data_IF_702402298213
#
_entry.id   IF_702402298213
#
_cell.length_a   1.000
_cell.length_b   1.000
_cell.length_c   1.000
_cell.angle_alpha   90.00
_cell.angle_beta   90.00
_cell.angle_gamma   90.00
#
_symmetry.space_group_name_H-M   'P 1'
#
loop_
_entity.id
_entity.type
_entity.pdbx_description
1 polymer ?
#
# COMPACT_ATOMS: atom_id res chain seq x y z
N UNK A 1 -3.79 2.60 -24.79
CA UNK A 1 -2.75 3.91 -24.58
C UNK A 1 -2.83 4.84 -23.70
N UNK A 2 -3.58 5.71 -23.60
CA UNK A 2 -3.88 6.34 -22.15
C UNK A 2 -3.61 6.18 -20.58
N UNK A 3 -4.56 4.86 -20.63
CA UNK A 3 -4.02 4.26 -19.20
C UNK A 3 -2.49 3.83 -19.16
N UNK A 4 -1.78 2.75 -20.09
CA UNK A 4 -0.08 2.36 -19.72
C UNK A 4 0.60 3.81 -19.68
N UNK A 5 0.29 5.03 -20.36
CA UNK A 5 0.97 6.24 -20.41
C UNK A 5 1.02 7.00 -19.40
N UNK A 6 -0.29 7.02 -18.38
CA UNK A 6 -0.30 7.20 -17.07
C UNK A 6 0.52 5.92 -16.21
N UNK A 7 -0.16 5.38 -16.44
CA UNK A 7 0.57 4.11 -15.22
C UNK A 7 2.48 4.23 -15.37
N UNK A 8 2.51 4.23 -16.81
CA UNK A 8 4.36 4.66 -16.76
C UNK A 8 4.90 6.08 -16.27
N UNK A 9 4.02 6.63 -16.46
CA UNK A 9 4.38 8.15 -15.82
C UNK A 9 4.50 8.22 -14.46
N UNK A 10 3.61 7.31 -13.74
CA UNK A 10 3.37 6.98 -11.87
C UNK A 10 4.65 6.30 -11.85
N UNK A 11 5.01 5.46 -12.36
CA UNK A 11 6.12 4.62 -11.97
C UNK A 11 7.11 5.39 -11.38
N UNK A 12 7.05 5.86 -13.04
CA UNK A 12 8.49 6.69 -12.79
C UNK A 12 8.53 7.82 -11.29
N UNK A 13 7.54 8.37 -11.61
CA UNK A 13 7.24 9.66 -10.39
C UNK A 13 7.27 8.93 -9.20
N UNK A 14 7.26 7.79 -8.79
CA UNK A 14 7.34 6.97 -7.65
C UNK A 14 9.14 6.36 -7.27
N UNK A 15 9.34 5.80 -8.25
CA UNK A 15 10.71 5.01 -8.39
C UNK A 15 11.89 5.94 -8.96
N UNK A 16 11.51 7.08 -9.16
CA UNK A 16 12.65 7.96 -10.27
C UNK A 16 13.26 8.93 -8.32
N UNK A 17 12.02 9.24 -7.76
CA UNK A 17 12.02 10.18 -6.57
C UNK A 17 12.98 9.48 -5.51
N UNK A 18 12.39 8.13 -5.31
CA UNK A 18 12.99 7.02 -4.17
C UNK A 18 14.65 6.56 -4.80
N UNK A 19 14.78 6.26 -6.07
CA UNK A 19 15.94 5.63 -6.59
C UNK A 19 17.40 6.78 -6.63
N UNK A 20 16.63 7.93 -6.62
CA UNK A 20 17.27 9.03 -6.25
C UNK A 20 17.99 9.47 -4.99
N UNK A 21 16.86 9.53 -4.25
CA UNK A 21 17.45 8.85 -2.71
C UNK A 21 18.28 8.19 -2.38
N UNK A 22 18.10 6.73 -2.63
CA UNK A 22 18.65 5.88 -2.71
C UNK A 22 20.30 5.90 -3.18
N UNK A 23 19.97 6.49 -4.52
CA UNK A 23 21.51 6.68 -5.47
C UNK A 23 22.21 7.97 -4.39
N UNK A 24 21.68 9.19 -4.27
CA UNK A 24 22.58 10.08 -3.72
C UNK A 24 22.75 9.57 -2.30
N UNK A 25 22.61 8.85 -1.39
CA UNK A 25 22.68 8.08 -0.10
C UNK A 25 23.46 7.30 -0.16
N UNK A 26 23.88 6.50 -1.46
CA UNK A 26 24.70 5.22 -1.33
C UNK A 26 26.06 5.37 -2.05
N UNK A 27 25.87 6.40 -2.78
CA UNK A 27 26.87 7.38 -3.74
C UNK A 27 27.74 8.26 -2.64
N UNK A 28 27.54 8.82 -1.76
CA UNK A 28 27.98 9.81 -0.66
C UNK A 28 28.90 9.32 -0.18
N UNK A 29 29.68 10.35 0.47
CA UNK A 29 30.96 9.90 1.67
C UNK A 29 29.97 9.50 2.78
N UNK A 30 30.52 8.23 3.66
CA UNK A 30 29.44 7.91 4.75
C UNK A 30 29.54 8.79 5.54
N UNK A 31 29.11 8.67 6.78
CA UNK A 31 28.75 9.72 8.23
C UNK A 31 29.98 9.92 8.48
N UNK A 32 31.32 9.05 8.43
CA UNK A 32 32.62 9.30 8.80
C UNK A 32 33.76 8.50 7.90
N UNK A 33 34.34 9.52 7.82
CA UNK A 33 36.22 9.37 7.18
C UNK A 33 36.74 8.62 7.87
N UNK A 34 38.20 8.05 7.61
CA UNK A 34 39.18 7.71 8.21
C UNK A 34 39.80 8.67 7.81
N UNK A 35 40.40 9.51 8.72
CA UNK A 35 41.71 10.14 9.26
C UNK A 35 43.26 9.55 8.70
N UNK A 36 44.36 9.80 7.99
CA UNK A 36 45.73 9.36 8.37
C UNK A 36 45.58 7.98 7.41
N UNK A 37 46.19 7.43 8.12
CA UNK A 37 46.30 5.93 7.15
C UNK A 37 45.95 4.85 8.08
N UNK A 38 44.64 5.27 8.71
CA UNK A 38 43.94 4.19 9.17
C UNK A 38 44.16 4.01 10.40
N UNK A 39 43.38 2.67 11.06
CA UNK A 39 43.60 2.29 11.88
C UNK A 39 45.23 1.46 12.18
N UNK A 40 46.00 2.19 13.28
CA UNK A 40 47.14 1.79 13.39
C UNK A 40 47.32 -0.28 14.00
N UNK A 41 48.59 -0.82 14.20
CA UNK A 41 48.20 -2.44 14.67
C UNK A 41 47.62 -2.00 16.07
N UNK A 42 47.69 -1.38 16.98
CA UNK A 42 47.16 -1.41 17.88
C UNK A 42 45.78 -1.49 18.28
N UNK A 43 44.72 -1.05 17.64
CA UNK A 43 43.89 -1.43 17.11
C UNK A 43 42.70 -2.34 16.57
N UNK A 44 44.03 -3.42 16.42
CA UNK A 44 43.42 -5.08 15.94
C UNK A 44 43.26 -5.61 16.99
N UNK A 45 43.55 -5.66 18.33
CA UNK A 45 42.59 -5.90 19.02
C UNK A 45 41.98 -5.11 20.02
N UNK A 46 40.92 -5.49 20.83
CA UNK A 46 39.76 -4.79 21.39
C UNK A 46 40.69 -3.58 22.70
N UNK A 47 40.03 -2.71 22.28
CA UNK A 47 41.01 -2.10 23.41
C UNK A 47 39.76 -0.33 24.52
N UNK A 48 39.92 -0.59 25.52
CA UNK A 48 39.10 0.18 26.44
C UNK A 48 38.98 1.99 25.61
N UNK A 49 37.99 2.23 25.05
CA UNK A 49 37.58 3.79 24.58
C UNK A 49 36.44 4.75 25.61
N UNK A 50 36.72 5.58 26.48
CA UNK A 50 35.85 5.75 27.40
C UNK A 50 35.34 4.95 28.49
N UNK A 51 34.22 4.33 28.38
CA UNK A 51 33.07 3.69 29.03
C UNK A 51 33.10 2.36 28.12
N UNK A 52 33.70 2.40 27.09
CA UNK A 52 33.34 1.05 25.97
C UNK A 52 34.42 0.29 25.74
N UNK A 53 34.61 -0.47 24.57
CA UNK A 53 35.49 -0.88 24.14
C UNK A 53 35.27 -0.40 22.29
N UNK A 54 36.28 -0.64 21.14
CA UNK A 54 36.31 -0.82 20.01
C UNK A 54 37.49 -1.52 19.77
N UNK A 55 37.30 -2.02 18.51
CA UNK A 55 38.42 -2.86 17.81
C UNK A 55 38.09 -2.32 16.22
N UNK A 56 39.26 -2.45 15.53
CA UNK A 56 39.32 -2.18 13.95
C UNK A 56 39.84 -3.45 13.69
N UNK A 57 39.27 -3.80 12.13
CA UNK A 57 39.66 -5.27 11.42
C UNK A 57 39.83 -4.41 9.93
N UNK A 58 40.83 -4.91 9.50
CA UNK A 58 40.96 -4.79 8.29
C UNK A 58 40.83 -5.80 7.34
N UNK A 59 39.94 -5.50 5.79
CA UNK A 59 39.57 -6.39 5.00
C UNK A 59 40.29 -5.86 3.43
N UNK A 60 40.35 -6.61 2.66
CA UNK A 60 40.71 -6.49 1.37
C UNK A 60 39.96 -5.30 0.32
N UNK A 61 38.67 -5.41 0.74
CA UNK A 61 37.50 -4.34 0.17
C UNK A 61 36.56 -3.76 0.89
N UNK A 62 36.13 -2.55 0.67
CA UNK A 62 34.84 -1.91 1.21
C UNK A 62 33.49 -3.26 1.44
N UNK A 63 33.67 -3.92 0.23
CA UNK A 63 32.53 -5.30 -0.03
C UNK A 63 32.86 -6.03 1.27
N UNK A 64 33.89 -6.41 1.08
CA UNK A 64 34.51 -7.45 1.89
C UNK A 64 34.11 -7.19 3.77
N UNK A 65 34.57 -5.92 3.80
CA UNK A 65 34.15 -5.09 5.07
C UNK A 65 32.68 -4.56 5.63
N UNK A 66 32.30 -4.87 4.62
CA UNK A 66 30.28 -4.84 4.48
C UNK A 66 29.98 -5.73 5.08
N UNK A 67 30.30 -6.99 4.53
CA UNK A 67 30.16 -8.40 4.32
C UNK A 67 30.54 -8.98 5.94
N UNK A 68 31.69 -8.91 6.21
CA UNK A 68 31.99 -9.15 7.67
C UNK A 68 31.26 -8.23 8.76
N UNK A 69 30.57 -6.90 8.59
CA UNK A 69 29.51 -6.27 9.58
C UNK A 69 28.54 -7.09 9.16
N UNK A 70 28.02 -7.22 8.64
CA UNK A 70 26.57 -8.39 8.43
C UNK A 70 26.23 -9.51 9.06
N UNK A 71 27.62 -10.36 8.87
CA UNK A 71 27.65 -11.09 9.41
C UNK A 71 28.38 -11.09 11.26
N UNK A 72 28.97 -10.24 11.49
CA UNK A 72 29.61 -9.99 13.05
C UNK A 72 27.73 -9.57 13.72
N UNK A 73 26.84 -8.71 12.88
CA UNK A 73 25.53 -8.29 13.19
C UNK A 73 24.90 -9.48 13.67
N UNK A 74 25.17 -10.70 12.87
CA UNK A 74 23.83 -11.56 12.88
C UNK A 74 24.81 -12.73 13.78
N UNK A 75 25.58 -12.08 14.22
CA UNK A 75 26.22 -13.28 15.67
C UNK A 75 26.14 -12.52 17.03
N UNK A 76 25.59 -11.38 17.07
CA UNK A 76 25.48 -10.23 18.29
C UNK A 76 24.02 -10.60 18.46
N UNK A 77 23.76 -11.16 19.66
CA UNK A 77 22.42 -11.10 20.78
C UNK A 77 21.83 -10.04 20.96
N UNK A 78 20.83 -9.18 19.77
CA UNK A 78 20.61 -7.89 19.83
C UNK A 78 19.25 -7.81 20.63
N UNK A 79 18.63 -7.12 20.95
CA UNK A 79 17.48 -6.93 21.13
C UNK A 79 16.69 -5.99 19.57
N UNK A 80 17.44 -5.36 19.54
CA UNK A 80 17.19 -4.30 17.88
C UNK A 80 18.28 -3.75 17.64
N UNK A 81 18.22 -3.72 16.21
CA UNK A 81 19.27 -2.86 15.24
C UNK A 81 18.62 -1.60 14.17
N UNK A 82 19.72 -0.75 13.90
CA UNK A 82 19.18 -0.17 12.67
C UNK A 82 20.59 0.32 11.88
N UNK A 83 19.98 -0.37 10.56
CA UNK A 83 21.11 -0.60 9.72
C UNK A 83 21.04 0.68 8.39
N UNK A 84 21.87 1.60 7.96
CA UNK A 84 22.16 2.13 7.14
C UNK A 84 23.00 1.93 6.35
N UNK A 85 23.03 2.25 4.56
CA UNK A 85 24.11 1.92 3.74
C UNK A 85 25.08 2.10 4.31
N UNK A 86 25.96 2.51 5.58
CA UNK A 86 27.36 2.80 5.96
C UNK A 86 27.62 2.85 7.60
N UNK A 87 26.37 2.41 8.15
CA UNK A 87 26.29 2.08 9.68
C UNK A 87 25.69 1.35 9.72
N UNK A 88 26.18 0.11 10.78
CA UNK A 88 24.64 -0.14 11.60
C UNK A 88 24.77 -0.36 12.95
N UNK A 89 24.18 0.01 13.89
CA UNK A 89 23.83 1.07 14.88
C UNK A 89 22.66 -0.35 15.56
N UNK A 90 23.14 -1.11 17.24
CA UNK A 90 22.29 -2.21 17.51
C UNK A 90 22.62 -1.92 19.50
N UNK A 91 21.62 -2.62 19.73
CA UNK A 91 21.40 -2.83 21.13
C UNK A 91 21.47 -4.28 21.50
N UNK A 92 22.01 -4.58 22.45
CA UNK A 92 22.47 -5.76 22.91
C UNK A 92 21.49 -6.13 24.37
N UNK A 93 20.61 -7.33 24.45
CA UNK A 93 20.05 -7.97 25.04
C UNK A 93 20.36 -7.87 26.23
N UNK A 94 21.68 -8.41 26.73
CA UNK A 94 22.05 -7.79 28.16
C UNK A 94 22.65 -6.95 28.26
N UNK A 95 22.02 -5.52 27.34
CA UNK A 95 22.45 -4.17 27.68
C UNK A 95 23.53 -3.88 27.40
N UNK A 96 23.70 -2.26 26.78
CA UNK A 96 24.43 -1.61 25.70
C UNK A 96 24.12 -1.55 24.61
N UNK A 97 24.89 -0.68 23.96
CA UNK A 97 24.78 -0.69 22.43
C UNK A 97 25.84 -0.60 21.63
N UNK A 98 25.79 -0.61 20.41
CA UNK A 98 26.82 -0.81 19.74
C UNK A 98 26.86 -0.29 17.90
N UNK A 99 28.11 0.04 17.71
CA UNK A 99 28.21 0.34 15.97
C UNK A 99 29.22 -0.06 15.35
N UNK A 100 28.96 -0.64 14.20
CA UNK A 100 29.50 -1.42 13.23
C UNK A 100 29.53 -0.93 12.34
N UNK A 101 30.86 0.26 11.59
CA UNK A 101 31.05 0.88 10.52
C UNK A 101 32.22 0.29 9.55
N UNK A 102 31.76 -0.63 8.82
CA UNK A 102 32.72 -0.27 7.15
C UNK A 102 33.17 1.03 6.81
N UNK A 103 33.91 1.25 6.61
CA UNK A 103 34.61 2.18 5.80
C UNK A 103 36.19 2.39 5.24
N UNK A 104 36.29 2.01 4.17
CA UNK A 104 37.74 2.03 3.27
C UNK A 104 38.09 0.64 3.51
N UNK A 105 37.20 0.25 3.75
CA UNK A 105 37.94 -1.73 3.82
C UNK A 105 38.65 -1.99 4.90
N UNK A 106 38.32 -1.05 5.86
CA UNK A 106 37.79 -1.34 7.87
C UNK A 106 37.02 -1.72 8.07
N UNK A 107 36.82 -2.32 9.04
CA UNK A 107 35.35 -2.68 10.35
C UNK A 107 35.58 -1.87 11.55
N UNK A 108 35.32 -0.88 11.51
CA UNK A 108 35.22 -0.59 13.43
C UNK A 108 34.44 -1.02 13.75
N UNK A 109 34.42 -1.39 14.80
CA UNK A 109 33.27 -2.42 16.32
C UNK A 109 33.40 -1.69 17.56
N UNK A 110 32.51 -0.67 17.67
CA UNK A 110 32.51 0.16 19.20
C UNK A 110 31.50 -0.64 19.63
N UNK A 111 31.19 -0.94 21.49
CA UNK A 111 30.39 -1.41 22.29
C UNK A 111 30.65 -0.37 23.28
N UNK A 112 29.69 0.50 23.97
CA UNK A 112 29.16 1.33 24.72
C UNK A 112 28.26 0.79 25.70
N UNK A 113 27.98 1.22 27.36
CA UNK A 113 27.10 1.43 27.83
C UNK A 113 25.56 1.82 27.04
N UNK A 114 26.01 3.12 26.53
CA UNK A 114 24.45 3.98 26.48
C UNK A 114 24.94 4.85 25.41
N UNK A 115 23.83 5.55 24.26
CA UNK A 115 24.35 5.70 23.46
C UNK A 115 24.97 7.15 23.25
N UNK A 116 25.01 8.11 24.36
CA UNK A 116 25.52 8.90 24.73
C UNK A 116 27.29 8.62 24.96
N UNK A 117 27.21 7.71 25.46
CA UNK A 117 28.72 7.15 25.48
C UNK A 117 29.30 6.36 24.43
N UNK A 118 28.30 5.73 23.70
CA UNK A 118 28.96 5.55 22.07
C UNK A 118 29.41 6.54 21.15
N UNK A 119 28.58 7.53 21.29
CA UNK A 119 29.00 8.72 20.41
C UNK A 119 29.86 9.34 20.93
N UNK A 120 30.63 9.73 21.97
CA UNK A 120 31.54 10.43 23.02
C UNK A 120 32.76 9.20 22.67
N UNK A 121 32.67 8.21 22.51
CA UNK A 121 33.24 7.07 22.03
C UNK A 121 34.16 6.63 20.68
N UNK A 122 32.87 7.05 19.68
CA UNK A 122 33.17 6.85 18.17
C UNK A 122 34.01 8.69 18.05
N UNK A 123 33.42 9.97 18.49
CA UNK A 123 33.95 10.85 18.23
C UNK A 123 35.57 10.73 19.16
N UNK A 124 35.85 9.74 19.77
CA UNK A 124 37.37 10.12 20.60
C UNK A 124 38.43 8.72 19.68
N UNK A 125 38.04 8.24 18.92
CA UNK A 125 38.65 7.28 17.84
C UNK A 125 39.53 8.31 17.00
N UNK A 126 40.97 8.40 17.10
CA UNK A 126 41.87 9.39 16.52
C UNK A 126 41.99 8.85 15.13
N UNK A 127 41.75 7.59 14.59
CA UNK A 127 41.59 7.87 13.13
C UNK A 127 39.99 8.05 11.98
N UNK A 128 39.14 7.97 13.21
CA UNK A 128 37.81 8.46 12.30
C UNK A 128 37.45 9.94 13.14
N UNK A 129 37.15 10.67 11.31
CA UNK A 129 36.14 11.99 11.41
C UNK A 129 35.08 11.70 11.46
N UNK A 130 34.19 13.04 12.16
CA UNK A 130 32.77 12.91 11.40
C UNK A 130 32.69 13.62 9.62
N UNK A 131 32.38 12.98 8.82
CA UNK A 131 32.45 13.72 7.20
C UNK A 131 31.96 15.24 7.75
N UNK A 132 32.79 16.46 7.30
CA UNK A 132 32.58 17.71 7.31
C UNK A 132 31.28 17.99 6.74
N UNK A 133 31.26 17.11 5.51
CA UNK A 133 29.90 17.21 4.22
C UNK A 133 29.36 15.94 4.11
N UNK A 134 28.52 15.97 5.01
CA UNK A 134 27.92 14.82 4.56
C UNK A 134 26.69 14.84 3.40
N UNK A 135 26.51 14.09 3.05
CA UNK A 135 25.38 14.13 1.65
C UNK A 135 24.02 14.76 2.50
N UNK A 136 23.42 15.11 1.64
CA UNK A 136 22.01 15.71 2.23
C UNK A 136 21.15 15.19 2.15
N UNK A 137 20.96 14.07 1.82
CA UNK A 137 20.06 12.87 2.23
C UNK A 137 20.50 12.56 3.57
N UNK A 138 21.58 11.91 4.11
CA UNK A 138 21.99 11.64 5.30
C UNK A 138 21.95 12.80 6.40
N UNK A 139 22.14 13.77 5.87
CA UNK A 139 21.83 15.26 7.19
C UNK A 139 20.47 15.05 7.02
N UNK A 140 20.10 15.17 6.33
CA UNK A 140 17.95 15.07 6.48
C UNK A 140 17.58 14.59 7.56
N UNK A 141 18.45 12.91 7.01
CA UNK A 141 17.54 11.99 7.84
C UNK A 141 18.33 12.28 9.36
N UNK A 142 19.42 12.44 9.75
CA UNK A 142 19.98 12.76 10.56
C UNK A 142 19.37 13.86 11.74
N UNK A 143 19.30 15.07 11.49
CA UNK A 143 19.20 16.21 11.87
C UNK A 143 17.45 16.48 11.79
N UNK A 144 16.55 15.92 10.59
CA UNK A 144 15.57 15.73 10.98
C UNK A 144 14.59 15.10 10.70
N UNK A 145 14.76 13.58 11.31
CA UNK A 145 14.28 12.36 11.12
C UNK A 145 12.78 12.29 11.10
N UNK A 146 11.82 13.22 11.98
CA UNK A 146 10.34 13.66 11.81
C UNK A 146 10.37 14.48 10.61
N UNK A 147 11.31 15.38 10.15
CA UNK A 147 10.86 16.37 8.91
C UNK A 147 10.58 15.45 7.79
N UNK A 148 11.73 14.55 7.46
CA UNK A 148 11.84 13.71 6.68
C UNK A 148 10.44 12.30 6.77
N UNK A 149 9.96 12.42 7.69
CA UNK A 149 8.86 11.26 7.75
C UNK A 149 7.98 12.01 7.01
N UNK A 150 7.22 12.94 7.86
CA UNK A 150 6.21 14.09 6.97
C UNK A 150 6.33 14.32 5.96
N UNK A 151 7.69 14.82 5.28
CA UNK A 151 7.67 14.58 3.73
C UNK A 151 7.07 13.33 3.10
N UNK A 152 7.81 11.93 3.37
CA UNK A 152 7.24 10.52 2.99
C UNK A 152 5.55 10.74 3.15
N UNK A 153 4.89 11.22 4.01
CA UNK A 153 3.81 10.75 4.35
C UNK A 153 2.87 12.18 3.49
N UNK A 154 3.72 13.66 3.49
CA UNK A 154 2.98 14.28 2.51
C UNK A 154 3.41 13.86 1.04
N UNK A 155 4.31 13.57 0.83
CA UNK A 155 4.48 12.90 -1.23
C UNK A 155 3.96 11.51 -0.98
N UNK A 156 3.59 10.80 -0.20
CA UNK A 156 2.72 9.55 -0.35
C UNK A 156 1.30 9.64 -0.43
N UNK A 157 0.39 10.75 0.53
CA UNK A 157 -0.69 11.70 0.35
C UNK A 157 -1.02 12.47 -1.32
N UNK A 158 -0.44 12.96 -1.74
CA UNK A 158 -0.18 13.84 -2.83
C UNK A 158 -0.37 12.64 -4.23
N UNK A 159 1.12 11.77 -3.97
CA UNK A 159 0.71 10.51 -4.84
C UNK A 159 -0.49 9.84 -4.73
N UNK A 160 -0.83 9.51 -3.55
CA UNK A 160 -2.33 9.09 -3.35
C UNK A 160 -3.44 9.86 -4.01
N UNK A 161 -3.71 10.89 -3.35
CA UNK A 161 -4.30 11.62 -4.84
C UNK A 161 -4.68 12.03 -6.14
N UNK A 162 -3.71 12.28 -6.56
CA UNK A 162 -3.07 11.89 -8.37
C UNK A 162 -3.48 10.73 -8.65
N UNK A 163 -3.09 9.93 -8.00
CA UNK A 163 -3.67 8.42 -8.30
C UNK A 163 -5.23 7.84 -8.62
N UNK A 164 -5.87 8.18 -7.47
CA UNK A 164 -7.29 8.16 -7.46
C UNK A 164 -7.73 8.18 -8.67
N UNK A 165 -7.91 9.99 -8.79
CA UNK A 165 -8.31 11.31 -9.51
C UNK A 165 -7.52 10.29 -10.70
N UNK A 166 -6.01 10.07 -11.26
CA UNK A 166 -5.94 9.73 -12.58
C UNK A 166 -6.48 8.01 -13.01
N UNK A 167 -6.97 7.50 -11.92
CA UNK A 167 -7.47 6.20 -12.35
C UNK A 167 -9.27 6.45 -12.27
N UNK A 168 -9.61 7.36 -11.63
CA UNK A 168 -11.48 7.66 -11.86
C UNK A 168 -11.50 8.47 -13.56
N UNK A 169 -10.26 8.91 -13.89
CA UNK A 169 -10.16 9.32 -15.50
C UNK A 169 -10.64 8.77 -16.38
N UNK A 170 -9.42 7.77 -15.84
CA UNK A 170 -9.08 6.85 -17.09
C UNK A 170 -10.16 5.63 -17.28
N UNK A 171 -11.13 5.63 -16.05
CA UNK A 171 -12.28 4.84 -16.22
C UNK A 171 -13.63 5.47 -16.60
N UNK A 172 -13.43 6.34 -16.82
CA UNK A 172 -14.39 7.31 -17.29
C UNK A 172 -14.83 6.72 -18.66
N UNK A 173 -16.25 5.88 -18.81
CA UNK A 173 -17.18 5.95 -19.89
C UNK A 173 -17.98 7.39 -20.48
N UNK A 174 -17.34 7.92 -22.04
CA UNK A 174 -17.97 9.01 -22.42
C UNK A 174 -19.49 8.87 -22.97
N UNK A 175 -20.14 9.40 -23.07
CA UNK A 175 -21.52 9.31 -24.10
C UNK A 175 -21.03 9.56 -25.73
N UNK A 176 -21.89 8.51 -26.40
CA UNK A 176 -21.36 8.95 -28.07
C UNK A 176 -21.46 9.87 -28.57
N UNK A 177 -20.59 10.56 -29.57
CA UNK A 177 -21.01 12.01 -30.30
C UNK A 177 -22.05 11.99 -30.84
N UNK A 178 -22.49 13.28 -30.23
CA UNK A 178 -24.45 13.86 -30.83
C UNK A 178 -25.21 13.10 -30.06
N UNK A 179 -24.98 11.86 -28.79
CA UNK A 179 -25.86 11.61 -27.66
C UNK A 179 -26.86 13.18 -27.55
N UNK A 180 -28.03 12.99 -27.35
CA UNK A 180 -28.81 14.36 -26.57
C UNK A 180 -28.65 14.11 -25.10
N UNK A 181 -28.06 14.99 -24.60
CA UNK A 181 -28.22 15.55 -22.79
C UNK A 181 -29.78 15.34 -22.43
N UNK A 182 -29.68 14.30 -21.29
CA UNK A 182 -31.27 14.26 -20.75
C UNK A 182 -30.89 14.93 -19.95
N UNK A 183 -31.85 15.93 -18.66
CA UNK A 183 -32.29 16.36 -18.03
C UNK A 183 -31.97 15.40 -16.55
N UNK A 184 -31.66 15.84 -15.64
CA UNK A 184 -30.87 15.12 -14.47
C UNK A 184 -32.19 14.58 -14.19
N UNK A 185 -33.24 15.14 -13.80
CA UNK A 185 -34.43 13.96 -13.54
C UNK A 185 -35.04 12.89 -13.83
N UNK A 186 -34.82 13.22 -15.88
CA UNK A 186 -35.39 12.23 -16.49
C UNK A 186 -34.29 11.10 -16.48
N UNK A 187 -32.94 11.49 -16.14
CA UNK A 187 -32.06 10.07 -16.17
C UNK A 187 -32.40 9.56 -14.68
N UNK A 188 -32.73 10.24 -13.91
CA UNK A 188 -32.84 9.37 -12.33
C UNK A 188 -34.34 8.59 -12.94
N UNK A 189 -35.38 8.99 -13.19
CA UNK A 189 -36.08 8.56 -13.75
C UNK A 189 -36.24 6.96 -14.36
N UNK A 190 -35.53 7.01 -15.66
CA UNK A 190 -34.75 6.20 -16.28
C UNK A 190 -34.21 4.88 -15.29
N UNK A 191 -33.17 5.00 -14.14
CA UNK A 191 -32.58 4.32 -13.41
C UNK A 191 -33.33 4.01 -12.75
N UNK A 192 -34.65 4.30 -12.25
CA UNK A 192 -35.23 3.53 -11.43
C UNK A 192 -36.42 3.05 -12.13
N UNK A 193 -36.76 3.14 -13.00
CA UNK A 193 -37.45 2.32 -14.26
C UNK A 193 -37.00 1.07 -14.60
N UNK A 194 -35.94 0.72 -14.35
CA UNK A 194 -35.25 -0.56 -14.27
C UNK A 194 -35.70 -1.61 -13.12
N UNK A 195 -36.14 -1.29 -12.55
CA UNK A 195 -36.49 -1.96 -11.30
C UNK A 195 -37.78 -2.64 -11.97
N UNK A 196 -38.84 -1.92 -13.03
CA UNK A 196 -40.03 -2.94 -13.20
C UNK A 196 -39.16 -3.97 -14.62
N UNK A 197 -37.89 -4.24 -14.48
CA UNK A 197 -37.24 -5.42 -15.38
C UNK A 197 -37.23 -6.29 -14.69
N UNK A 198 -37.44 -7.70 -15.23
CA UNK A 198 -37.05 -8.80 -14.56
C UNK A 198 -35.41 -9.34 -14.11
N UNK A 199 -35.18 -8.42 -13.67
CA UNK A 199 -33.77 -8.38 -13.43
C UNK A 199 -32.83 -8.38 -11.86
N UNK A 200 -32.47 -9.45 -10.80
CA UNK A 200 -32.08 -9.25 -10.17
C UNK A 200 -31.22 -8.15 -9.33
N UNK A 201 -31.64 -7.02 -9.94
CA UNK A 201 -30.75 -5.54 -9.44
C UNK A 201 -32.18 -4.90 -9.10
N UNK A 202 -31.85 -4.14 -7.84
CA UNK A 202 -32.45 -2.72 -7.49
C UNK A 202 -31.59 -1.07 -7.34
N UNK A 203 -32.54 -0.88 -7.34
CA UNK A 203 -32.62 0.91 -7.95
C UNK A 203 -33.41 1.50 -6.53
N UNK A 204 -32.36 1.96 -5.69
CA UNK A 204 -32.93 2.32 -4.15
C UNK A 204 -32.55 4.34 -4.36
N UNK A 205 -33.38 5.17 -3.69
CA UNK A 205 -32.99 6.39 -3.63
C UNK A 205 -32.74 6.62 -2.26
N UNK A 206 -31.54 6.96 -1.37
CA UNK A 206 -31.12 7.05 0.15
C UNK A 206 -31.59 8.28 0.67
N UNK A 207 -31.76 8.69 1.90
CA UNK A 207 -32.25 9.82 2.68
C UNK A 207 -31.25 10.81 2.16
N UNK A 208 -30.03 10.38 1.69
CA UNK A 208 -29.24 11.83 0.99
C UNK A 208 -29.78 12.54 -0.31
N UNK A 209 -30.65 11.59 -1.24
CA UNK A 209 -30.59 12.07 -2.09
C UNK A 209 -29.79 11.27 -3.05
N UNK A 210 -28.70 10.28 -2.89
CA UNK A 210 -27.98 9.93 -3.78
C UNK A 210 -28.65 8.30 -4.08
N UNK A 211 -28.62 8.19 -5.30
CA UNK A 211 -28.99 6.46 -5.95
C UNK A 211 -27.93 5.52 -5.31
N UNK A 212 -28.93 3.91 -5.42
CA UNK A 212 -27.77 3.06 -4.75
C UNK A 212 -28.56 2.16 -5.59
N UNK A 213 -27.75 1.32 -6.27
CA UNK A 213 -28.17 -0.10 -7.47
C UNK A 213 -27.25 -1.02 -6.50
N UNK A 214 -28.05 -2.24 -6.13
CA UNK A 214 -27.60 -3.24 -5.03
C UNK A 214 -27.85 -4.59 -5.69
N UNK A 215 -27.24 -5.28 -6.04
CA UNK A 215 -27.37 -6.96 -6.82
C UNK A 215 -26.84 -7.44 -5.16
N UNK A 216 -27.53 -8.61 -5.00
CA UNK A 216 -27.38 -10.04 -4.34
C UNK A 216 -26.98 -11.12 -5.27
N UNK A 217 -25.66 -11.05 -4.89
CA UNK A 217 -24.03 -11.62 -5.60
C UNK A 217 -24.23 -13.32 -5.95
N UNK A 218 -25.00 -14.10 -4.41
CA UNK A 218 -24.26 -15.19 -4.06
C UNK A 218 -25.39 -15.41 -2.46
N UNK A 219 -25.74 -16.16 -2.50
CA UNK A 219 -26.28 -16.68 -1.20
C UNK A 219 -25.44 -18.32 -0.87
N UNK A 220 -24.02 -17.86 -0.32
CA UNK A 220 -23.33 -18.65 0.26
C UNK A 220 -23.72 -19.12 1.69
N UNK A 221 -23.71 -20.25 1.79
CA UNK A 221 -23.99 -21.39 3.01
C UNK A 221 -22.43 -21.18 3.55
N UNK A 222 -22.19 -20.41 4.80
CA UNK A 222 -20.81 -20.90 5.53
C UNK A 222 -21.47 -21.63 6.75
N UNK A 223 -20.24 -22.50 6.69
CA UNK A 223 -20.41 -23.15 7.97
C UNK A 223 -19.34 -22.81 9.18
N UNK A 224 -19.86 -22.53 10.54
CA UNK A 224 -18.93 -21.78 11.29
C UNK A 224 -18.95 -22.93 12.29
N UNK A 225 -17.80 -22.70 13.20
CA UNK A 225 -17.84 -23.79 14.57
C UNK A 225 -18.99 -23.30 15.05
N UNK A 226 -20.09 -23.98 15.70
CA UNK A 226 -21.43 -23.24 16.45
C UNK A 226 -22.39 -23.28 15.63
N UNK A 227 -22.54 -23.38 14.32
CA UNK A 227 -23.83 -23.06 13.72
C UNK A 227 -23.62 -22.69 11.95
N UNK A 228 -24.21 -22.93 11.12
CA UNK A 228 -24.63 -22.75 9.49
C UNK A 228 -25.03 -21.20 9.44
N UNK A 229 -24.46 -19.87 8.79
CA UNK A 229 -24.89 -18.62 8.64
C UNK A 229 -25.02 -18.53 7.22
N UNK A 230 -26.16 -17.93 6.70
CA UNK A 230 -26.45 -17.58 5.54
C UNK A 230 -25.98 -16.22 5.43
N UNK A 231 -25.02 -16.33 4.94
CA UNK A 231 -24.23 -14.81 4.05
C UNK A 231 -24.08 -14.55 2.68
N UNK A 232 -24.81 -13.65 2.07
CA UNK A 232 -24.90 -13.21 0.73
C UNK A 232 -23.67 -12.39 0.34
N UNK A 233 -23.50 -12.05 -0.45
CA UNK A 233 -22.40 -11.42 -0.93
C UNK A 233 -23.49 -10.44 -2.10
N UNK A 234 -23.24 -9.17 -1.51
CA UNK A 234 -24.01 -8.04 -2.17
C UNK A 234 -22.71 -7.21 -2.62
N UNK A 235 -23.06 -6.71 -4.03
CA UNK A 235 -22.58 -5.44 -4.63
C UNK A 235 -23.54 -4.43 -4.35
N UNK A 236 -23.03 -3.40 -4.08
CA UNK A 236 -23.80 -1.54 -4.00
C UNK A 236 -22.97 -0.49 -4.62
N UNK A 237 -23.71 -0.28 -6.11
CA UNK A 237 -22.99 0.80 -6.12
C UNK A 237 -23.75 2.04 -5.52
N UNK A 238 -23.37 3.10 -5.32
CA UNK A 238 -23.48 4.20 -5.34
C UNK A 238 -23.58 5.69 -6.10
N UNK A 239 -24.69 5.79 -6.59
CA UNK A 239 -24.06 7.16 -7.99
C UNK A 239 -24.53 8.69 -6.91
N UNK A 240 -23.61 9.48 -7.50
CA UNK A 240 -23.60 10.86 -7.29
C UNK A 240 -23.98 11.42 -8.70
N UNK A 241 -24.49 12.73 -8.78
CA UNK A 241 -24.75 13.70 -10.18
C UNK A 241 -24.36 14.88 -10.14
N UNK A 242 -23.56 15.20 -10.76
CA UNK A 242 -23.29 16.14 -11.37
C UNK A 242 -23.78 16.73 -12.30
N UNK A 243 -24.66 17.48 -11.87
CA UNK A 243 -25.41 18.13 -13.24
C UNK A 243 -24.65 19.30 -14.25
N UNK A 244 -23.83 19.89 -13.38
CA UNK A 244 -23.14 20.90 -13.98
C UNK A 244 -22.26 20.18 -15.15
N UNK A 245 -22.02 19.31 -14.92
CA UNK A 245 -20.77 18.62 -15.67
C UNK A 245 -21.18 16.96 -16.66
N UNK A 246 -22.86 17.10 -16.53
CA UNK A 246 -23.69 15.64 -16.87
C UNK A 246 -22.48 14.53 -16.54
N UNK A 247 -21.97 14.55 -15.36
CA UNK A 247 -21.27 13.37 -14.72
C UNK A 247 -22.09 12.34 -13.94
N UNK A 248 -22.29 11.36 -13.70
CA UNK A 248 -22.46 10.47 -12.68
C UNK A 248 -21.01 9.95 -11.99
N UNK A 249 -21.28 10.51 -10.73
CA UNK A 249 -19.78 9.92 -9.75
C UNK A 249 -20.05 8.29 -9.51
N UNK A 250 -19.54 7.28 -9.32
CA UNK A 250 -20.15 6.55 -9.03
C UNK A 250 -19.25 5.55 -7.91
N UNK A 251 -19.44 5.14 -6.81
CA UNK A 251 -18.85 4.52 -5.78
C UNK A 251 -19.11 3.48 -5.53
N UNK A 252 -18.41 2.18 -5.61
CA UNK A 252 -18.28 0.52 -5.63
C UNK A 252 -18.30 -0.05 -4.30
N UNK A 253 -18.88 -0.70 -3.78
CA UNK A 253 -19.16 -1.38 -2.47
C UNK A 253 -19.24 -2.86 -2.50
N UNK A 254 -18.51 -3.89 -2.11
CA UNK A 254 -19.01 -4.86 -2.14
C UNK A 254 -19.26 -5.37 -0.61
N UNK A 255 -20.33 -5.95 0.10
CA UNK A 255 -20.64 -6.08 1.21
C UNK A 255 -20.84 -7.56 1.59
N UNK A 256 -20.61 -8.16 2.77
CA UNK A 256 -20.88 -9.53 3.19
C UNK A 256 -22.28 -8.99 3.85
N UNK A 257 -23.32 -9.88 3.82
CA UNK A 257 -24.77 -9.37 4.16
C UNK A 257 -25.26 -10.89 4.88
N UNK A 258 -25.38 -10.98 6.41
CA UNK A 258 -25.94 -12.00 6.95
C UNK A 258 -27.10 -11.96 7.19
N UNK A 259 -28.12 -13.02 6.90
CA UNK A 259 -29.57 -12.89 6.68
C UNK A 259 -30.32 -12.89 8.25
N UNK A 260 -29.80 -13.36 9.29
CA UNK A 260 -30.00 -13.50 10.70
C UNK A 260 -29.52 -12.33 11.52
N UNK A 261 -28.26 -11.27 11.06
CA UNK A 261 -27.99 -10.32 12.08
C UNK A 261 -28.18 -8.88 10.96
N UNK A 262 -28.57 -9.06 10.10
CA UNK A 262 -28.00 -7.75 8.77
C UNK A 262 -26.49 -7.73 8.53
N UNK A 263 -26.18 -7.04 8.36
CA UNK A 263 -25.03 -6.17 7.67
C UNK A 263 -24.15 -6.46 8.82
N UNK A 264 -23.75 -8.21 8.92
CA UNK A 264 -22.16 -7.97 10.35
C UNK A 264 -20.86 -7.74 10.17
N UNK A 265 -20.54 -7.43 8.29
CA UNK A 265 -19.30 -7.31 8.28
C UNK A 265 -18.82 -6.56 7.40
N UNK A 266 -18.87 -5.69 7.78
CA UNK A 266 -17.52 -4.93 6.34
C UNK A 266 -16.47 -5.88 6.71
N UNK A 267 -16.74 -6.19 5.05
CA UNK A 267 -15.12 -7.32 4.94
C UNK A 267 -14.28 -5.97 4.23
N UNK A 268 -14.32 -5.07 4.57
CA UNK A 268 -13.00 -3.80 4.27
C UNK A 268 -11.81 -4.97 4.10
N UNK A 269 -12.26 -5.87 2.84
CA UNK A 269 -10.72 -5.79 1.98
C UNK A 269 -10.51 -4.17 1.75
N UNK A 270 -9.46 -3.76 2.17
CA UNK A 270 -8.29 -2.52 2.05
C UNK A 270 -8.37 -3.23 0.82
N UNK A 271 -9.26 -3.58 -0.56
CA UNK A 271 -9.10 -2.99 -2.10
C UNK A 271 -8.15 -1.78 -1.86
N UNK A 272 -6.72 -1.77 -2.39
CA UNK A 272 -6.73 -0.19 -2.46
C UNK A 272 -7.09 0.43 -3.93
N UNK A 273 -8.44 -0.57 -4.67
CA UNK A 273 -9.10 -0.71 -5.43
C UNK A 273 -10.60 -0.48 -5.11
N UNK A 274 -10.91 0.08 -3.88
CA UNK A 274 -12.52 0.63 -4.05
C UNK A 274 -12.75 1.43 -5.50
N UNK A 275 -13.60 0.56 -6.54
CA UNK A 275 -14.37 1.88 -7.54
C UNK A 275 -13.66 1.69 -8.52
N UNK A 276 -12.15 0.86 -9.03
CA UNK A 276 -12.56 0.72 -10.29
C UNK A 276 -11.85 -0.82 -10.37
N UNK A 277 -12.83 -1.66 -10.21
CA UNK A 277 -12.47 -3.22 -10.53
C UNK A 277 -12.48 -3.09 -12.50
N UNK A 278 -11.07 -3.24 -13.10
CA UNK A 278 -10.79 -3.04 -14.44
C UNK A 278 -11.08 -4.56 -15.16
N UNK A 279 -11.54 -5.38 -14.31
CA UNK A 279 -11.85 -7.20 -14.81
C UNK A 279 -11.66 -7.63 -12.90
N UNK A 280 -12.96 -7.79 -12.49
CA UNK A 280 -13.13 -9.07 -11.63
C UNK A 280 -13.65 -10.35 -12.48
N UNK A 281 -13.14 -11.15 -12.59
CA UNK A 281 -13.63 -12.49 -12.94
C UNK A 281 -13.22 -13.80 -11.77
N UNK A 282 -14.45 -13.58 -11.39
CA UNK A 282 -14.63 -14.77 -9.94
C UNK A 282 -14.87 -15.36 -10.45
N UNK A 283 -14.15 -16.93 -10.46
CA UNK A 283 -14.48 -18.28 -10.42
C UNK A 283 -14.68 -18.91 -8.73
N UNK A 284 -15.82 -19.21 -8.68
CA UNK A 284 -16.17 -19.70 -7.28
C UNK A 284 -16.77 -21.22 -7.32
N UNK A 285 -16.50 -22.17 -7.25
CA UNK A 285 -17.00 -23.54 -6.82
C UNK A 285 -17.33 -23.60 -5.47
N UNK A 286 -18.48 -23.50 -5.11
CA UNK A 286 -19.13 -23.80 -4.18
C UNK A 286 -19.45 -25.62 -3.56
N UNK A 287 -18.68 -26.05 -3.05
CA UNK A 287 -18.75 -28.00 -2.80
C UNK A 287 -20.04 -27.67 -1.19
N UNK A 288 -20.85 -28.03 -1.82
CA UNK A 288 -22.38 -28.29 -1.13
C UNK A 288 -22.56 -29.75 -0.85
N UNK A 289 -22.43 -29.78 0.85
CA UNK A 289 -22.98 -30.99 1.04
C UNK A 289 -24.33 -31.31 1.36
N UNK A 290 -24.97 -31.73 0.47
CA UNK A 290 -26.34 -32.42 -0.25
C UNK A 290 -26.88 -34.05 0.56
N UNK A 291 -28.10 -33.75 1.20
CA UNK A 291 -28.49 -35.02 1.90
C UNK A 291 -29.59 -35.23 1.23
N UNK A 292 -29.41 -36.96 0.33
CA UNK A 292 -30.65 -37.11 -0.12
C UNK A 292 -30.77 -38.69 0.08
N UNK A 293 -32.35 -38.28 1.02
CA UNK A 293 -32.97 -39.46 1.33
C UNK A 293 -32.64 -41.07 1.02
N UNK A 294 -32.39 -41.60 -0.51
CA UNK A 294 -31.83 -42.85 -0.75
C UNK A 294 -30.14 -42.63 -1.27
N UNK A 295 -29.25 -41.65 -1.04
CA UNK A 295 -27.90 -41.73 -1.39
C UNK A 295 -27.18 -41.19 -0.28
N UNK A 296 -27.47 -40.66 0.94
CA UNK A 296 -27.46 -40.34 2.17
C UNK A 296 -26.37 -38.95 2.00
N UNK A 297 -25.41 -38.79 2.87
CA UNK A 297 -24.59 -37.57 2.28
C UNK A 297 -23.61 -37.69 1.01
N UNK A 298 -23.61 -36.33 0.17
CA UNK A 298 -23.34 -36.41 -1.02
C UNK A 298 -22.36 -35.32 -1.26
N UNK A 299 -21.41 -35.13 -1.91
CA UNK A 299 -20.54 -33.99 -2.05
C UNK A 299 -20.50 -34.01 -2.91
N UNK A 300 -21.46 -32.77 -3.95
CA UNK A 300 -21.72 -32.29 -5.42
C UNK A 300 -21.58 -30.63 -5.04
N UNK A 301 -20.66 -30.51 -5.87
CA UNK A 301 -20.95 -28.91 -6.39
C UNK A 301 -21.80 -28.43 -6.91
N UNK A 302 -22.37 -27.77 -6.08
CA UNK A 302 -23.94 -27.36 -5.77
C UNK A 302 -24.13 -26.07 -6.54
N UNK A 303 -23.27 -25.04 -6.90
CA UNK A 303 -23.55 -24.07 -8.07
C UNK A 303 -21.96 -24.05 -8.32
N UNK A 304 -21.97 -23.63 -9.64
CA UNK A 304 -21.27 -22.82 -10.33
C UNK A 304 -21.35 -21.42 -10.69
N UNK A 305 -21.27 -20.42 -10.06
CA UNK A 305 -21.40 -19.34 -10.62
C UNK A 305 -20.62 -18.38 -11.14
N UNK A 306 -20.52 -18.34 -12.79
CA UNK A 306 -19.85 -17.88 -13.54
C UNK A 306 -20.86 -15.95 -13.60
N UNK A 307 -20.13 -14.93 -12.72
CA UNK A 307 -20.54 -13.94 -13.28
C UNK A 307 -19.57 -12.37 -13.85
N UNK A 308 -19.27 -11.85 -15.21
CA UNK A 308 -18.50 -10.84 -15.44
C UNK A 308 -19.21 -9.65 -14.64
N UNK A 309 -18.13 -8.90 -14.00
CA UNK A 309 -18.58 -7.47 -13.57
C UNK A 309 -18.94 -6.51 -14.48
N UNK A 310 -18.68 -6.56 -15.68
CA UNK A 310 -19.03 -5.95 -16.67
C UNK A 310 -20.25 -6.17 -17.56
N UNK A 311 -20.92 -7.05 -17.19
CA UNK A 311 -21.88 -7.36 -17.90
C UNK A 311 -23.03 -7.56 -17.20
N UNK A 312 -23.06 -6.92 -15.29
CA UNK A 312 -23.93 -6.39 -14.82
C UNK A 312 -23.91 -4.91 -14.65
N UNK A 313 -22.89 -4.17 -14.73
CA UNK A 313 -22.71 -2.67 -14.66
C UNK A 313 -22.99 -1.77 -16.50
N UNK A 314 -22.83 -2.76 -17.47
CA UNK A 314 -23.36 -2.84 -18.91
C UNK A 314 -24.91 -1.73 -19.15
N UNK A 315 -25.95 -2.45 -18.94
CA UNK A 315 -26.85 -2.09 -18.99
C UNK A 315 -26.80 -0.69 -18.01
N UNK A 316 -26.50 -0.35 -16.97
CA UNK A 316 -26.50 1.07 -15.97
C UNK A 316 -25.43 1.86 -16.89
N UNK A 317 -24.43 1.35 -17.12
CA UNK A 317 -23.16 2.36 -18.04
C UNK A 317 -24.18 2.71 -19.12
N UNK A 318 -24.57 1.48 -19.77
CA UNK A 318 -25.45 2.33 -21.31
C UNK A 318 -26.44 3.13 -20.88
N UNK A 319 -27.38 3.12 -19.89
CA UNK A 319 -28.62 4.30 -19.43
C UNK A 319 -28.28 5.01 -19.22
N UNK A 320 -26.86 5.91 -18.64
CA UNK A 320 -26.03 6.85 -18.45
C UNK A 320 -25.75 7.28 -19.55
N UNK A 321 -25.15 6.59 -20.13
CA UNK A 321 -24.38 7.75 -21.32
C UNK A 321 -25.19 7.63 -22.65
N UNK A 322 -26.25 6.51 -22.68
CA UNK A 322 -27.01 7.01 -24.09
C UNK A 322 -28.10 7.89 -23.68
N UNK A 323 -28.19 8.53 -22.57
CA UNK A 323 -28.71 9.80 -22.00
C UNK A 323 -27.95 10.66 -21.91
N UNK A 324 -26.87 10.72 -22.59
CA UNK A 324 -26.06 11.61 -22.79
C UNK A 324 -24.57 12.10 -21.42
N UNK A 325 -24.98 11.65 -20.76
CA UNK A 325 -24.04 11.45 -19.64
C UNK A 325 -22.68 10.84 -19.63
N UNK A 326 -21.87 10.98 -18.99
CA UNK A 326 -20.50 10.48 -18.42
C UNK A 326 -20.46 9.67 -17.38
N UNK A 327 -20.17 8.26 -17.24
CA UNK A 327 -20.16 7.78 -16.20
C UNK A 327 -19.13 7.44 -15.76
N UNK A 328 -18.62 8.13 -14.22
CA UNK A 328 -17.43 7.84 -13.87
C UNK A 328 -17.21 7.81 -12.34
N UNK A 329 -16.29 6.13 -12.49
CA UNK A 329 -16.00 5.14 -11.45
C UNK A 329 -14.62 6.34 -10.13
N UNK A 330 -15.57 6.39 -9.23
CA UNK A 330 -14.31 7.01 -8.04
C UNK A 330 -14.51 6.66 -6.98
N UNK A 331 -13.20 6.32 -6.19
CA UNK A 331 -12.99 5.77 -5.02
C UNK A 331 -14.10 6.52 -3.95
N UNK A 332 -14.15 7.09 -3.54
CA UNK A 332 -14.76 8.15 -2.61
C UNK A 332 -15.73 9.55 -3.46
N UNK A 333 -16.81 9.83 -2.60
CA UNK A 333 -17.55 11.02 -3.18
C UNK A 333 -16.91 12.13 -2.74
N UNK A 334 -15.61 12.28 -1.87
CA UNK A 334 -14.97 13.37 -1.22
C UNK A 334 -13.78 13.98 -2.71
N UNK A 335 -14.23 15.34 -2.50
CA UNK A 335 -13.83 15.78 -3.59
C UNK A 335 -12.31 15.46 -3.78
N UNK A 336 -10.98 15.83 -3.36
CA UNK A 336 -9.99 15.69 -3.59
C UNK A 336 -9.63 14.44 -4.25
N UNK A 337 -9.62 12.91 -4.02
CA UNK A 337 -9.65 11.65 -3.68
C UNK A 337 -10.64 10.86 -5.17
N UNK A 338 -11.81 11.60 -5.14
CA UNK A 338 -13.02 11.35 -5.83
C UNK A 338 -12.93 12.22 -7.31
N UNK A 339 -12.43 12.80 -7.67
CA UNK A 339 -12.39 12.92 -9.22
C UNK A 339 -13.37 15.01 -8.76
#
# INVERSE_FOLDING_TARGET
MRFLLLFIALILAIVMPIGAAIYVGAAGPGPYLLVDEGPGEAWLTPRNVGQGQAVARRYASQAEARDAADAERDSLETSSYSSTLAVTRYRLREGGVGLLLPVEGWLVHVVAPDRAALDTQVAALPFLQANPDPNPVARALDQHPGGVALGILGYAFFLGIFMFRGAAWAGTVKPAPGTPVLDATQLRARLLAVNGLDVPMQVSQTEKGRYVLTWVLDHARWARPGGMTFASKVKRVELEFDDARNVVRVVETTMLRDKDKGVTGLSARIALFRGVTIAEHSHKVDIGLNYHPSLGWTVRPEHTFRYRDSELKGPFIQCVTGSGWSWRPVITFWRPLGG
#
